data_IF_096688185359
#
_entry.id   IF_096688185359
#
_cell.length_a   1.000
_cell.length_b   1.000
_cell.length_c   1.000
_cell.angle_alpha   90.00
_cell.angle_beta   90.00
_cell.angle_gamma   90.00
#
_symmetry.space_group_name_H-M   'P 1'
#
loop_
_entity.id
_entity.type
_entity.pdbx_description
1 polymer ?
#
# COMPACT_ATOMS: atom_id res chain seq x y z
N UNK A 1 29.68 28.93 -65.90
CA UNK A 1 28.70 28.51 -64.61
C UNK A 1 27.26 27.83 -64.22
N UNK A 2 27.54 26.69 -63.59
CA UNK A 2 26.10 25.99 -63.36
C UNK A 2 25.87 26.14 -62.17
N UNK A 3 24.94 26.86 -61.56
CA UNK A 3 23.65 26.60 -60.46
C UNK A 3 23.46 25.45 -60.27
N UNK A 4 23.72 24.59 -58.95
CA UNK A 4 23.21 23.62 -58.69
C UNK A 4 22.04 24.33 -57.91
N UNK A 5 20.57 23.83 -57.79
CA UNK A 5 19.52 23.89 -56.89
C UNK A 5 19.25 22.91 -56.10
N UNK A 6 19.62 22.56 -54.90
CA UNK A 6 19.77 21.90 -53.79
C UNK A 6 18.08 22.16 -53.11
N UNK A 7 17.25 21.15 -53.38
CA UNK A 7 15.58 21.34 -53.03
C UNK A 7 15.83 19.89 -51.77
N UNK A 8 15.89 20.82 -50.45
CA UNK A 8 15.74 20.19 -49.58
C UNK A 8 14.38 20.24 -49.51
N UNK A 9 13.82 18.12 -49.38
CA UNK A 9 12.79 18.20 -48.91
C UNK A 9 12.69 17.79 -47.65
N UNK A 10 11.23 18.56 -47.29
CA UNK A 10 11.47 18.47 -45.11
C UNK A 10 10.03 17.38 -45.59
N UNK A 11 10.60 16.33 -45.04
CA UNK A 11 9.67 14.86 -44.31
C UNK A 11 8.91 15.13 -43.54
N UNK A 12 7.69 15.98 -43.69
CA UNK A 12 6.97 16.03 -42.19
C UNK A 12 6.73 14.38 -41.80
N UNK A 13 6.97 13.75 -41.29
CA UNK A 13 6.36 12.86 -40.20
C UNK A 13 5.29 13.23 -39.82
N UNK A 14 3.67 12.70 -39.94
CA UNK A 14 2.62 13.18 -39.05
C UNK A 14 2.98 12.39 -38.17
N UNK A 15 3.19 13.39 -36.79
CA UNK A 15 3.21 12.36 -35.41
C UNK A 15 1.46 11.78 -35.02
N UNK A 16 1.41 10.50 -35.20
CA UNK A 16 0.44 9.95 -34.23
C UNK A 16 0.08 10.26 -33.14
N UNK A 17 -0.47 11.27 -32.72
CA UNK A 17 -1.11 11.26 -31.30
C UNK A 17 -1.56 9.67 -31.02
N UNK A 18 -1.32 8.61 -30.36
CA UNK A 18 -2.17 7.62 -30.19
C UNK A 18 -2.86 8.51 -28.91
N UNK A 19 -3.69 8.80 -28.64
CA UNK A 19 -4.66 9.28 -27.59
C UNK A 19 -4.55 7.96 -26.81
N UNK A 20 -3.86 8.62 -24.91
CA UNK A 20 -4.12 7.47 -24.39
C UNK A 20 -5.41 6.95 -24.11
N UNK A 21 -5.17 5.60 -23.96
CA UNK A 21 -7.14 4.79 -22.98
C UNK A 21 -7.20 5.56 -22.09
N UNK A 22 -8.21 6.07 -21.76
CA UNK A 22 -8.79 6.34 -20.57
C UNK A 22 -8.96 5.23 -19.61
N UNK A 23 -8.83 5.32 -18.39
CA UNK A 23 -8.90 3.88 -17.89
C UNK A 23 -9.90 4.04 -16.94
N UNK A 24 -10.73 3.07 -16.83
CA UNK A 24 -12.19 3.38 -15.98
C UNK A 24 -11.58 2.52 -14.87
N UNK A 25 -12.49 3.15 -13.61
CA UNK A 25 -11.88 3.00 -12.15
C UNK A 25 -13.38 2.60 -11.88
N UNK A 26 -13.89 1.45 -11.04
CA UNK A 26 -14.97 1.30 -10.58
C UNK A 26 -14.66 1.37 -9.08
N UNK A 27 -15.11 2.43 -7.99
CA UNK A 27 -15.36 2.26 -6.73
C UNK A 27 -16.25 1.43 -6.05
N UNK A 28 -16.15 0.05 -5.62
CA UNK A 28 -17.07 -0.76 -4.73
C UNK A 28 -16.67 -1.00 -3.55
N UNK A 29 -18.02 -0.33 -3.18
CA UNK A 29 -17.64 -0.43 -1.31
C UNK A 29 -19.39 -0.04 -0.75
N UNK A 30 -19.04 0.10 0.37
CA UNK A 30 -20.73 0.38 1.15
C UNK A 30 -20.87 1.78 1.51
N UNK A 31 -21.41 2.59 2.52
CA UNK A 31 -21.51 3.45 2.93
C UNK A 31 -20.33 4.72 2.78
N UNK A 32 -19.30 4.31 3.03
CA UNK A 32 -18.26 5.14 3.10
C UNK A 32 -17.43 5.45 1.91
N UNK A 33 -17.81 5.04 0.40
CA UNK A 33 -17.74 5.05 -0.78
C UNK A 33 -18.92 5.53 -1.42
N UNK A 34 -20.16 5.25 -0.96
CA UNK A 34 -21.68 6.30 -1.70
C UNK A 34 -21.08 7.83 -0.84
N UNK A 35 -20.42 8.12 0.07
CA UNK A 35 -20.30 9.12 0.34
C UNK A 35 -21.39 9.26 1.92
N UNK A 36 -22.11 8.74 2.67
CA UNK A 36 -23.10 8.84 3.47
C UNK A 36 -22.45 9.94 4.37
N UNK A 37 -23.09 10.80 4.67
CA UNK A 37 -22.89 11.91 5.37
C UNK A 37 -22.49 13.15 4.92
N UNK A 38 -22.18 13.24 3.72
CA UNK A 38 -21.46 14.41 2.95
C UNK A 38 -22.33 15.06 2.37
N UNK A 39 -21.64 16.18 2.30
CA UNK A 39 -22.94 17.32 1.91
C UNK A 39 -22.23 17.38 0.56
N UNK A 40 -23.08 17.56 -0.79
CA UNK A 40 -22.98 17.32 -2.45
C UNK A 40 -21.89 16.16 -2.71
N UNK A 41 -22.51 14.74 -1.93
CA UNK A 41 -21.39 13.82 -2.20
C UNK A 41 -21.02 13.67 -3.35
N UNK A 42 -21.51 14.22 -4.42
CA UNK A 42 -21.66 13.77 -5.85
C UNK A 42 -19.82 14.45 -6.23
N UNK A 43 -19.66 15.40 -5.78
CA UNK A 43 -18.60 16.12 -6.24
C UNK A 43 -17.42 15.90 -4.92
N UNK A 44 -17.89 15.44 -3.47
CA UNK A 44 -17.26 15.53 -2.03
C UNK A 44 -17.32 14.29 -1.54
N UNK A 45 -18.07 13.10 -2.09
CA UNK A 45 -17.62 11.95 -1.79
C UNK A 45 -15.70 11.22 -2.07
N UNK A 46 -14.82 10.44 -1.72
CA UNK A 46 -13.82 10.28 -2.16
C UNK A 46 -13.44 9.72 -3.60
N UNK A 47 -14.97 8.63 -4.36
CA UNK A 47 -14.39 8.82 -5.83
C UNK A 47 -14.85 9.82 -6.48
N UNK A 48 -15.44 10.83 -6.25
CA UNK A 48 -15.75 11.77 -7.18
C UNK A 48 -14.21 13.00 -6.39
N UNK A 49 -13.37 12.87 -5.61
CA UNK A 49 -12.16 13.75 -5.31
C UNK A 49 -11.82 12.97 -6.08
N UNK A 50 -11.49 11.56 -5.70
CA UNK A 50 -10.21 11.06 -7.07
C UNK A 50 -10.72 11.29 -8.28
N UNK A 51 -11.47 11.32 -8.98
CA UNK A 51 -12.04 11.92 -10.16
C UNK A 51 -11.31 13.03 -10.22
N UNK A 52 -11.55 14.11 -9.53
CA UNK A 52 -10.61 15.50 -9.89
C UNK A 52 -9.49 15.54 -9.66
N UNK A 53 -8.20 14.65 -8.85
CA UNK A 53 -7.60 14.33 -8.91
C UNK A 53 -6.79 13.90 -9.47
N UNK A 54 -7.31 12.68 -10.78
CA UNK A 54 -6.72 11.66 -11.62
C UNK A 54 -6.58 12.47 -13.05
N UNK A 55 -7.59 13.03 -13.20
CA UNK A 55 -8.09 14.27 -14.21
C UNK A 55 -8.93 13.51 -15.38
N UNK A 56 -8.66 13.65 -16.81
CA UNK A 56 -9.37 13.09 -17.88
C UNK A 56 -8.52 12.02 -18.31
N UNK A 57 -7.22 11.19 -17.96
CA UNK A 57 -6.96 10.02 -18.28
C UNK A 57 -7.78 8.76 -17.47
N UNK A 58 -8.40 9.13 -16.31
CA UNK A 58 -9.69 8.38 -15.76
C UNK A 58 -10.85 8.94 -15.66
N UNK A 59 -11.79 7.53 -15.90
CA UNK A 59 -13.22 8.05 -15.43
C UNK A 59 -13.43 6.69 -14.11
N UNK A 60 -13.47 7.90 -13.18
CA UNK A 60 -14.07 6.89 -11.82
C UNK A 60 -15.44 7.46 -11.82
N UNK A 61 -15.99 6.11 -11.19
CA UNK A 61 -17.31 5.87 -10.94
C UNK A 61 -17.74 5.41 -9.52
N UNK A 62 -18.63 5.74 -9.09
CA UNK A 62 -19.44 5.42 -7.24
C UNK A 62 -19.85 4.20 -7.65
N UNK A 63 -19.78 3.01 -7.14
CA UNK A 63 -20.78 1.63 -6.38
C UNK A 63 -20.51 1.68 -5.66
N UNK A 64 -20.61 2.48 -4.47
CA UNK A 64 -21.04 2.14 -3.17
C UNK A 64 -21.96 2.12 -2.98
N UNK A 65 -22.86 1.33 -1.87
CA UNK A 65 -23.98 1.30 -1.32
C UNK A 65 -24.21 1.23 0.04
N UNK A 66 -25.18 1.68 0.54
CA UNK A 66 -25.38 2.42 2.21
C UNK A 66 -25.71 0.80 2.98
N UNK A 67 -25.35 0.14 3.73
CA UNK A 67 -25.42 -0.90 4.25
C UNK A 67 -24.53 -2.03 3.96
N UNK A 68 -24.01 -2.41 2.97
CA UNK A 68 -23.74 -2.83 2.17
C UNK A 68 -22.02 -4.27 2.97
N UNK A 69 -22.70 -5.09 2.94
CA UNK A 69 -21.86 -6.48 3.09
C UNK A 69 -21.03 -7.06 2.02
N UNK A 70 -19.59 -7.66 2.53
CA UNK A 70 -19.25 -8.80 1.83
C UNK A 70 -20.62 -9.98 1.40
N UNK A 71 -20.43 -10.34 3.27
CA UNK A 71 -21.24 -11.71 3.15
C UNK A 71 -22.90 -11.64 2.33
N UNK A 72 -22.70 -12.61 1.33
CA UNK A 72 -24.01 -13.29 1.07
C UNK A 72 -25.25 -13.27 1.97
N UNK A 73 -24.65 -13.39 3.21
CA UNK A 73 -25.77 -13.86 4.33
C UNK A 73 -26.26 -12.93 5.52
N UNK A 74 -25.56 -11.30 5.18
CA UNK A 74 -25.65 -9.83 5.17
C UNK A 74 -26.73 -9.61 5.38
N UNK A 75 -27.09 -8.70 6.26
CA UNK A 75 -28.63 -7.68 6.33
C UNK A 75 -28.79 -6.96 4.84
N UNK A 76 -27.46 -6.14 3.73
CA UNK A 76 -27.40 -5.84 2.54
C UNK A 76 -26.24 -6.53 1.90
N UNK A 77 -26.19 -7.81 0.90
CA UNK A 77 -25.46 -8.60 0.43
C UNK A 77 -24.93 -7.54 -0.62
N UNK A 78 -23.61 -7.24 -1.18
CA UNK A 78 -23.52 -5.86 -1.93
C UNK A 78 -23.83 -6.65 -3.20
N UNK A 79 -23.86 -8.28 -3.74
CA UNK A 79 -24.05 -8.80 -4.96
C UNK A 79 -25.70 -8.82 -5.15
N UNK A 80 -26.36 -8.19 -3.99
CA UNK A 80 -27.84 -8.64 -4.89
C UNK A 80 -28.06 -6.69 -4.86
N UNK A 81 -27.46 -5.80 -4.70
CA UNK A 81 -27.30 -4.37 -5.04
C UNK A 81 -27.41 -4.22 -6.28
N UNK A 82 -28.08 -3.38 -6.83
CA UNK A 82 -27.74 -2.57 -8.63
C UNK A 82 -26.63 -2.31 -8.88
N UNK A 83 -25.80 -1.68 -7.68
CA UNK A 83 -24.87 -1.29 -7.78
C UNK A 83 -23.67 -2.18 -8.07
N UNK A 84 -23.74 -3.42 -7.96
CA UNK A 84 -23.11 -4.70 -8.17
C UNK A 84 -23.34 -5.30 -9.57
N UNK A 85 -24.38 -5.20 -10.63
CA UNK A 85 -24.56 -5.09 -11.84
C UNK A 85 -24.05 -4.06 -12.38
N UNK A 86 -24.21 -2.34 -11.76
CA UNK A 86 -23.69 -1.32 -13.18
C UNK A 86 -22.18 -1.51 -12.91
N UNK A 87 -21.60 -1.70 -11.90
CA UNK A 87 -20.26 -2.27 -11.90
C UNK A 87 -19.41 -2.84 -12.35
N UNK A 88 -20.38 -4.11 -12.87
CA UNK A 88 -19.48 -4.86 -14.02
C UNK A 88 -19.78 -4.28 -15.39
N UNK A 89 -21.21 -4.23 -15.69
CA UNK A 89 -21.40 -3.75 -17.10
C UNK A 89 -20.71 -2.17 -17.20
N UNK A 90 -19.95 -1.79 -16.15
CA UNK A 90 -19.07 -0.49 -16.65
C UNK A 90 -18.12 -0.70 -17.53
N UNK A 91 -17.29 -1.83 -17.10
CA UNK A 91 -16.30 -3.13 -17.74
C UNK A 91 -15.23 -2.40 -17.47
N UNK A 92 -14.94 -2.16 -15.97
CA UNK A 92 -13.09 -1.15 -15.72
C UNK A 92 -12.55 -2.07 -16.10
N UNK A 93 -11.33 -1.16 -16.10
CA UNK A 93 -9.98 -1.56 -16.02
C UNK A 93 -9.28 -1.62 -14.21
N UNK A 94 -9.79 -1.04 -13.33
CA UNK A 94 -9.32 -1.15 -12.19
C UNK A 94 -10.90 -1.21 -11.15
N UNK A 95 -10.74 -2.07 -10.70
CA UNK A 95 -11.96 -1.90 -9.33
C UNK A 95 -11.05 -1.87 -8.21
N UNK A 96 -11.55 -0.97 -7.06
CA UNK A 96 -11.37 -0.75 -6.13
C UNK A 96 -12.31 -1.11 -5.06
N UNK A 97 -11.97 -2.25 -4.35
CA UNK A 97 -12.91 -2.77 -3.44
C UNK A 97 -13.00 -2.82 -1.72
N UNK A 98 -14.01 -2.28 -1.23
CA UNK A 98 -13.80 -1.60 -0.03
C UNK A 98 -15.36 -2.12 0.47
N UNK A 99 -14.61 -2.94 1.33
CA UNK A 99 -16.21 -3.38 2.07
C UNK A 99 -15.44 -3.62 3.43
N UNK A 100 -16.78 -4.96 4.41
CA UNK A 100 -16.16 -5.23 5.71
C UNK A 100 -16.40 -4.64 7.02
N UNK A 101 -16.90 -3.15 6.75
CA UNK A 101 -17.32 -2.78 7.63
C UNK A 101 -18.96 -3.13 8.12
N UNK A 102 -19.71 -3.46 7.87
CA UNK A 102 -20.72 -3.69 8.19
C UNK A 102 -21.52 -5.32 7.90
N UNK A 103 -19.78 -6.02 7.99
CA UNK A 103 -20.27 -7.47 7.79
C UNK A 103 -19.43 -7.41 9.48
N UNK A 104 -19.30 -6.57 10.27
CA UNK A 104 -18.71 -6.90 11.53
C UNK A 104 -20.11 -6.51 12.80
N UNK A 105 -21.40 -6.15 12.30
CA UNK A 105 -22.30 -6.36 13.03
C UNK A 105 -22.98 -7.19 13.37
N UNK A 106 -23.27 -7.88 14.56
CA UNK A 106 -23.85 -9.00 15.05
C UNK A 106 -24.32 -9.94 14.35
N UNK A 107 -25.40 -9.75 13.41
CA UNK A 107 -26.45 -10.21 12.43
C UNK A 107 -25.60 -10.84 11.81
N UNK A 108 -24.37 -10.22 11.30
CA UNK A 108 -23.44 -10.56 9.83
C UNK A 108 -22.56 -10.68 10.24
N UNK A 109 -21.90 -11.03 10.97
CA UNK A 109 -20.51 -11.69 11.81
C UNK A 109 -20.60 -13.61 11.72
N UNK A 110 -19.95 -13.65 11.00
CA UNK A 110 -19.91 -15.55 11.38
C UNK A 110 -18.17 -15.77 11.01
N UNK A 111 -17.46 -14.99 11.64
CA UNK A 111 -15.83 -14.79 11.36
C UNK A 111 -15.14 -14.50 10.55
N UNK A 112 -13.66 -14.44 10.39
CA UNK A 112 -12.69 -13.86 9.85
C UNK A 112 -12.52 -14.83 8.77
N UNK A 113 -12.61 -15.99 8.73
CA UNK A 113 -12.66 -17.30 7.39
C UNK A 113 -13.87 -17.36 6.03
N UNK A 114 -14.63 -17.41 7.15
CA UNK A 114 -15.76 -16.83 5.97
C UNK A 114 -16.14 -15.83 5.60
N UNK A 115 -16.00 -14.82 5.94
CA UNK A 115 -15.81 -13.39 5.40
C UNK A 115 -14.71 -12.97 4.56
N UNK A 116 -13.40 -13.45 4.85
CA UNK A 116 -12.47 -13.88 3.46
C UNK A 116 -12.72 -14.59 2.18
N UNK A 117 -13.46 -15.58 2.73
CA UNK A 117 -13.84 -16.60 1.38
C UNK A 117 -15.28 -15.60 0.72
N UNK A 118 -16.07 -14.99 0.90
CA UNK A 118 -16.52 -14.31 0.52
C UNK A 118 -16.08 -13.24 -0.21
N UNK A 119 -15.18 -12.49 0.38
CA UNK A 119 -14.58 -11.44 0.16
C UNK A 119 -13.78 -11.68 -1.22
N UNK A 120 -13.36 -13.14 -1.27
CA UNK A 120 -12.02 -13.80 -2.34
C UNK A 120 -13.35 -14.09 -3.33
N UNK A 121 -14.42 -14.56 -3.29
CA UNK A 121 -15.17 -14.32 -4.27
C UNK A 121 -15.66 -13.40 -5.16
N UNK A 122 -15.97 -12.69 -4.13
CA UNK A 122 -16.10 -11.10 -5.08
C UNK A 122 -14.89 -10.67 -5.62
N UNK A 123 -13.91 -10.64 -5.11
CA UNK A 123 -12.58 -10.04 -6.17
C UNK A 123 -12.55 -11.47 -7.38
N UNK A 124 -12.81 -12.15 -7.06
CA UNK A 124 -12.80 -13.23 -8.85
C UNK A 124 -13.84 -13.24 -9.39
N UNK A 125 -15.02 -12.63 -8.76
CA UNK A 125 -15.87 -12.36 -9.97
C UNK A 125 -15.52 -10.65 -10.64
N UNK A 126 -15.02 -10.08 -9.95
CA UNK A 126 -14.10 -8.71 -10.59
C UNK A 126 -13.18 -9.40 -11.66
N UNK A 127 -12.21 -10.26 -11.00
CA UNK A 127 -10.84 -10.53 -12.06
C UNK A 127 -11.51 -11.31 -13.16
N UNK A 128 -12.57 -12.08 -12.93
CA UNK A 128 -12.82 -13.01 -14.71
C UNK A 128 -14.22 -12.01 -15.43
N UNK A 129 -14.33 -10.66 -15.10
CA UNK A 129 -14.93 -10.01 -16.00
C UNK A 129 -13.64 -9.97 -17.86
N UNK A 130 -14.70 -9.75 -18.79
CA UNK A 130 -13.81 -9.24 -20.13
C UNK A 130 -12.88 -8.43 -20.33
N UNK A 131 -13.08 -7.44 -19.24
CA UNK A 131 -12.43 -6.41 -19.32
C UNK A 131 -11.18 -6.82 -18.33
N UNK A 132 -10.93 -7.88 -17.81
CA UNK A 132 -10.12 -7.84 -17.03
C UNK A 132 -9.83 -7.42 -16.03
N UNK A 133 -9.67 -6.46 -14.95
CA UNK A 133 -9.47 -5.24 -14.21
C UNK A 133 -8.84 -6.17 -13.54
N UNK A 134 -7.66 -5.02 -12.88
CA UNK A 134 -6.44 -5.10 -11.99
C UNK A 134 -7.58 -4.74 -10.41
N UNK A 135 -8.38 -5.52 -9.64
CA UNK A 135 -8.54 -5.84 -8.25
C UNK A 135 -7.76 -4.92 -7.26
N UNK A 136 -7.85 -4.02 -6.57
CA UNK A 136 -7.33 -3.60 -5.74
C UNK A 136 -8.57 -3.77 -4.18
N UNK A 137 -8.30 -3.94 -3.15
CA UNK A 137 -8.50 -4.62 -2.37
C UNK A 137 -8.22 -3.51 -0.95
N UNK A 138 -9.45 -2.50 -0.23
CA UNK A 138 -9.05 -1.55 0.52
C UNK A 138 -9.38 -2.02 1.72
N UNK A 139 -8.47 -1.42 3.06
CA UNK A 139 -8.94 -1.89 4.16
C UNK A 139 -9.79 -1.04 4.58
N UNK A 140 -10.64 -1.61 5.84
CA UNK A 140 -11.33 -0.85 5.98
C UNK A 140 -11.21 0.28 6.70
N UNK A 141 -11.68 2.08 6.77
CA UNK A 141 -10.60 2.56 8.51
C UNK A 141 -11.00 2.44 9.19
N UNK A 142 -10.29 3.04 10.26
CA UNK A 142 -10.79 2.41 11.56
C UNK A 142 -12.25 3.20 11.83
N UNK A 143 -12.64 2.80 12.91
CA UNK A 143 -14.29 3.01 13.29
C UNK A 143 -13.60 3.25 14.63
N UNK A 144 -14.15 4.62 15.17
CA UNK A 144 -14.33 4.98 16.74
C UNK A 144 -15.15 4.74 17.47
N UNK A 145 -16.46 4.19 16.92
CA UNK A 145 -17.76 4.23 17.80
C UNK A 145 -17.46 3.29 19.12
N UNK A 146 -18.02 3.91 20.30
CA UNK A 146 -18.19 3.55 21.64
C UNK A 146 -19.65 2.11 22.09
N UNK A 147 -20.12 2.56 21.28
CA UNK A 147 -21.64 1.76 20.89
C UNK A 147 -21.67 0.11 20.74
N UNK A 148 -22.01 -1.15 21.71
CA UNK A 148 -21.91 -1.75 21.48
C UNK A 148 -23.64 -2.21 20.78
N UNK A 149 -23.46 -3.81 19.94
CA UNK A 149 -24.54 -4.18 19.10
C UNK A 149 -24.55 -3.41 17.72
N UNK A 150 -23.40 -2.28 17.65
CA UNK A 150 -23.60 -2.16 15.88
C UNK A 150 -21.98 -2.59 15.51
N UNK A 151 -21.86 -1.96 14.38
CA UNK A 151 -20.67 -1.66 13.87
C UNK A 151 -19.45 -2.32 14.98
N UNK A 152 -18.53 -2.79 15.02
CA UNK A 152 -17.39 -3.27 15.74
C UNK A 152 -16.00 -3.10 15.60
N UNK A 153 -15.15 -1.71 16.32
CA UNK A 153 -14.42 -1.37 16.03
C UNK A 153 -13.30 -2.63 16.11
N UNK A 154 -13.40 -3.56 16.84
CA UNK A 154 -12.19 -4.44 17.68
C UNK A 154 -12.61 -5.01 16.61
N UNK A 155 -13.87 -5.80 16.00
CA UNK A 155 -13.83 -6.85 14.73
C UNK A 155 -12.93 -6.06 13.56
N UNK A 156 -13.43 -5.35 13.40
CA UNK A 156 -12.48 -4.52 11.93
C UNK A 156 -10.86 -4.25 12.64
N UNK A 157 -10.58 -4.21 13.74
CA UNK A 157 -9.45 -4.08 13.61
C UNK A 157 -8.36 -5.33 13.69
N UNK A 158 -9.14 -6.44 14.06
CA UNK A 158 -9.05 -7.56 14.96
C UNK A 158 -8.97 -8.89 13.52
N UNK A 159 -10.13 -8.72 13.50
CA UNK A 159 -10.18 -9.40 12.34
C UNK A 159 -10.39 -9.08 10.95
N UNK A 160 -11.07 -8.15 10.43
CA UNK A 160 -11.45 -8.06 9.55
C UNK A 160 -10.30 -7.69 8.46
N UNK A 161 -9.61 -6.57 9.28
CA UNK A 161 -8.42 -6.22 8.28
C UNK A 161 -7.28 -6.93 8.07
N UNK A 162 -7.07 -8.10 8.98
CA UNK A 162 -5.82 -8.91 9.07
C UNK A 162 -6.43 -9.75 7.62
N UNK A 163 -7.87 -10.32 7.69
CA UNK A 163 -8.42 -11.07 7.08
C UNK A 163 -8.48 -10.89 5.08
N UNK A 164 -8.35 -9.36 5.24
CA UNK A 164 -8.42 -8.62 4.05
C UNK A 164 -6.81 -8.57 3.25
N UNK A 165 -5.52 -8.00 4.58
CA UNK A 165 -4.36 -8.04 4.44
C UNK A 165 -4.45 -9.66 3.84
N UNK A 166 -4.38 -10.47 4.42
CA UNK A 166 -3.85 -12.18 4.42
C UNK A 166 -4.56 -12.24 2.97
N UNK A 167 -5.64 -12.16 2.54
CA UNK A 167 -6.55 -12.35 0.82
C UNK A 167 -5.72 -11.37 0.08
N UNK A 168 -5.08 -10.04 0.48
CA UNK A 168 -4.19 -9.57 -1.01
C UNK A 168 -2.90 -10.24 -0.93
N UNK A 169 -1.98 -10.63 0.07
CA UNK A 169 -1.26 -11.23 -0.33
C UNK A 169 -1.55 -12.87 -0.96
N UNK A 170 -2.05 -13.58 -0.48
CA UNK A 170 -2.75 -14.89 -0.90
C UNK A 170 -2.67 -14.72 -2.23
N UNK A 171 -3.93 -13.81 -2.87
CA UNK A 171 -4.18 -13.97 -4.13
C UNK A 171 -3.57 -12.61 -4.83
N UNK A 172 -2.32 -12.34 -4.55
CA UNK A 172 -1.45 -11.17 -5.08
C UNK A 172 -2.32 -9.90 -5.84
N UNK A 173 -3.66 -9.70 -5.17
CA UNK A 173 -3.93 -8.46 -5.45
C UNK A 173 -3.30 -7.05 -4.83
N UNK A 174 -3.99 -6.38 -5.54
CA UNK A 174 -3.22 -4.87 -4.97
C UNK A 174 -4.04 -4.56 -3.64
N UNK A 175 -3.44 -4.00 -2.59
CA UNK A 175 -3.94 -3.60 -1.28
C UNK A 175 -3.20 -1.69 -1.35
N UNK A 176 -4.42 -1.25 -0.63
CA UNK A 176 -4.40 0.31 0.18
C UNK A 176 -4.88 0.02 1.36
N UNK A 177 -3.87 0.46 2.18
CA UNK A 177 -4.21 0.54 3.43
C UNK A 177 -4.38 1.87 4.28
N UNK A 178 -6.31 1.31 4.91
CA UNK A 178 -7.19 3.02 4.79
C UNK A 178 -7.05 2.65 6.45
N UNK A 179 -7.10 1.82 6.95
CA UNK A 179 -7.27 1.71 8.58
C UNK A 179 -6.16 2.62 9.44
N UNK A 180 -5.21 2.69 9.16
CA UNK A 180 -4.19 4.44 9.95
C UNK A 180 -4.31 5.52 8.79
N UNK A 181 -5.13 5.46 8.29
CA UNK A 181 -5.30 7.20 7.47
C UNK A 181 -5.65 8.29 8.24
N UNK A 182 -6.55 8.11 9.52
CA UNK A 182 -6.86 9.00 10.30
C UNK A 182 -6.45 8.56 11.82
N UNK A 183 -5.08 8.07 11.79
CA UNK A 183 -4.54 8.17 13.21
C UNK A 183 -5.17 7.04 14.14
N UNK A 184 -4.86 7.16 15.01
CA UNK A 184 -5.42 6.18 16.79
C UNK A 184 -6.24 6.87 17.29
N UNK A 185 -6.64 8.27 17.09
CA UNK A 185 -7.28 9.03 18.41
C UNK A 185 -8.53 9.84 17.24
N UNK A 186 -9.66 9.55 17.46
CA UNK A 186 -11.24 10.15 17.20
C UNK A 186 -10.76 11.85 16.70
N UNK A 187 -10.85 12.05 15.34
CA UNK A 187 -11.11 13.39 15.14
C UNK A 187 -12.22 13.97 14.23
N UNK A 188 -13.25 14.76 15.16
CA UNK A 188 -14.65 15.09 14.79
C UNK A 188 -14.70 15.74 13.16
N UNK A 189 -13.46 16.45 12.91
CA UNK A 189 -13.20 17.13 11.65
C UNK A 189 -13.24 16.32 10.18
N UNK A 190 -12.49 15.29 10.41
CA UNK A 190 -12.50 13.85 9.95
C UNK A 190 -13.33 12.58 9.51
N UNK A 191 -14.10 12.44 10.91
CA UNK A 191 -14.97 11.49 11.10
C UNK A 191 -16.04 12.04 12.47
N UNK A 192 -16.79 12.56 11.97
CA UNK A 192 -18.04 13.34 12.39
C UNK A 192 -19.19 12.62 13.27
N UNK A 193 -18.88 11.17 13.12
CA UNK A 193 -20.18 10.66 13.66
C UNK A 193 -19.18 9.12 14.13
N UNK A 194 -17.66 9.57 14.13
CA UNK A 194 -17.03 8.10 14.65
C UNK A 194 -16.70 6.71 13.52
N UNK A 195 -17.53 7.07 12.56
CA UNK A 195 -17.83 5.98 11.60
C UNK A 195 -17.30 6.47 9.76
N UNK A 196 -18.33 7.50 9.63
CA UNK A 196 -18.29 8.26 8.47
C UNK A 196 -17.44 9.27 8.30
N UNK A 197 -16.39 9.42 7.34
CA UNK A 197 -15.38 10.43 6.81
C UNK A 197 -16.18 11.29 6.34
N UNK A 198 -15.80 12.71 6.86
CA UNK A 198 -16.24 14.02 6.25
C UNK A 198 -15.74 14.13 4.81
N UNK A 199 -16.27 15.63 4.37
CA UNK A 199 -15.72 15.92 2.46
C UNK A 199 -13.91 15.97 2.51
N UNK A 200 -13.20 16.24 4.07
CA UNK A 200 -11.79 16.51 4.12
C UNK A 200 -11.75 14.81 4.01
N UNK A 201 -12.03 14.30 5.27
CA UNK A 201 -11.43 12.67 5.10
C UNK A 201 -11.85 12.27 4.15
N UNK A 202 -12.96 12.21 3.21
CA UNK A 202 -12.86 11.40 1.66
C UNK A 202 -12.02 12.08 1.25
N UNK A 203 -11.50 13.35 0.86
CA UNK A 203 -10.38 13.87 0.22
C UNK A 203 -8.95 13.09 0.68
N UNK A 204 -8.53 12.91 2.10
CA UNK A 204 -7.50 12.26 2.56
C UNK A 204 -7.46 10.45 1.55
N UNK A 205 -9.01 10.08 2.02
CA UNK A 205 -8.88 8.84 0.44
C UNK A 205 -8.46 8.82 -0.41
N UNK A 206 -9.04 9.82 -1.32
CA UNK A 206 -8.95 10.37 -2.40
C UNK A 206 -7.83 10.21 -2.93
N UNK A 207 -6.84 10.98 -2.35
CA UNK A 207 -5.30 10.67 -1.90
C UNK A 207 -4.76 10.27 -1.88
N UNK A 208 -4.95 9.45 -0.93
CA UNK A 208 -4.08 8.07 -0.77
C UNK A 208 -4.53 7.09 -1.53
N UNK A 209 -5.06 6.65 -2.62
CA UNK A 209 -5.76 6.04 -3.66
C UNK A 209 -5.12 6.64 -4.69
N UNK A 210 -5.16 7.85 -5.14
CA UNK A 210 -4.66 8.79 -6.44
C UNK A 210 -3.12 8.48 -6.39
N UNK A 211 -2.71 8.39 -5.21
CA UNK A 211 -1.21 8.07 -5.05
C UNK A 211 -0.83 7.19 -5.37
N UNK A 212 -1.42 5.82 -5.20
CA UNK A 212 -1.66 4.55 -5.30
C UNK A 212 -1.51 4.09 -6.87
N UNK A 213 -2.21 4.81 -7.37
CA UNK A 213 -2.43 4.42 -8.83
C UNK A 213 -1.88 4.94 -9.36
N UNK A 214 -1.10 6.03 -9.63
CA UNK A 214 -0.28 7.26 -10.27
C UNK A 214 1.29 6.64 -9.80
N UNK A 215 1.03 6.05 -8.86
CA UNK A 215 2.47 5.21 -8.83
C UNK A 215 2.66 4.05 -9.64
N UNK A 216 1.49 3.44 -9.19
CA UNK A 216 1.24 2.36 -10.58
C UNK A 216 1.24 2.47 -11.58
N UNK A 217 0.73 3.51 -12.39
CA UNK A 217 0.87 3.58 -13.86
C UNK A 217 2.13 3.11 -14.72
N UNK A 218 3.61 2.98 -14.08
CA UNK A 218 4.47 3.36 -14.49
C UNK A 218 5.33 1.64 -14.09
N UNK A 219 4.55 1.37 -12.95
CA UNK A 219 5.39 0.04 -12.25
C UNK A 219 4.79 -1.08 -12.60
N UNK A 220 6.07 -2.16 -12.56
CA UNK A 220 6.17 -3.35 -13.11
C UNK A 220 5.56 -4.80 -11.69
N UNK A 221 5.28 -5.86 -12.46
CA UNK A 221 4.85 -6.92 -11.44
C UNK A 221 6.28 -6.98 -10.64
N UNK A 222 6.73 -7.13 -9.63
CA UNK A 222 7.69 -7.86 -9.00
C UNK A 222 7.92 -9.04 -9.68
N UNK A 223 9.57 -8.85 -9.83
CA UNK A 223 10.23 -10.46 -10.24
C UNK A 223 10.99 -11.13 -9.40
N UNK A 224 11.22 -10.51 -8.38
CA UNK A 224 12.27 -10.93 -7.43
C UNK A 224 11.90 -11.91 -6.29
N UNK A 225 12.30 -13.20 -6.25
CA UNK A 225 11.99 -14.09 -5.59
C UNK A 225 13.10 -14.81 -5.03
N UNK A 226 14.08 -14.32 -4.05
CA UNK A 226 15.23 -15.28 -3.41
C UNK A 226 15.50 -16.59 -4.08
N UNK A 227 16.44 -17.31 -3.97
CA UNK A 227 16.58 -18.61 -3.93
C UNK A 227 16.30 -19.19 -2.49
N UNK A 228 15.93 -20.20 -2.58
CA UNK A 228 15.21 -21.34 -1.07
C UNK A 228 14.44 -20.36 0.17
N UNK A 229 13.91 -19.49 -0.84
CA UNK A 229 13.07 -18.67 0.42
C UNK A 229 11.50 -19.29 0.56
N UNK A 230 11.46 -18.96 2.04
CA UNK A 230 9.96 -19.12 2.35
C UNK A 230 8.90 -17.91 2.26
N UNK A 231 8.28 -17.99 2.34
CA UNK A 231 7.03 -16.78 1.42
C UNK A 231 6.23 -16.61 2.81
N UNK A 232 5.87 -15.28 3.01
CA UNK A 232 4.87 -14.91 4.55
C UNK A 232 4.48 -13.68 3.78
N UNK A 233 3.52 -13.35 4.87
CA UNK A 233 2.95 -11.93 4.64
C UNK A 233 3.12 -11.07 4.92
N UNK A 234 3.49 -9.48 4.76
CA UNK A 234 3.58 -8.53 5.94
C UNK A 234 2.38 -7.34 5.22
N UNK A 235 1.34 -7.07 6.28
CA UNK A 235 -0.22 -6.12 6.03
C UNK A 235 -0.38 -6.36 4.42
N UNK A 236 -0.60 -7.28 3.57
CA UNK A 236 -0.94 -7.59 2.68
C UNK A 236 0.14 -7.25 1.38
N UNK A 237 1.07 -7.70 1.71
CA UNK A 237 2.48 -7.44 0.77
C UNK A 237 2.94 -8.93 0.40
N UNK A 238 3.31 -9.67 -0.23
CA UNK A 238 4.34 -10.80 -0.54
C UNK A 238 6.06 -10.16 0.34
N UNK A 239 6.52 -11.27 1.05
CA UNK A 239 7.08 -11.08 1.86
C UNK A 239 8.04 -12.52 1.74
N UNK A 240 9.33 -12.47 1.86
CA UNK A 240 10.46 -13.40 2.04
C UNK A 240 11.33 -13.83 3.00
N UNK A 241 11.47 -14.90 3.99
CA UNK A 241 12.56 -15.20 4.81
C UNK A 241 13.54 -15.63 3.78
N UNK A 242 14.66 -15.36 4.00
CA UNK A 242 15.39 -16.43 3.05
C UNK A 242 17.15 -16.24 3.63
N UNK A 243 18.15 -16.76 3.40
CA UNK A 243 19.64 -16.28 3.82
C UNK A 243 20.45 -16.08 2.49
N UNK A 244 20.73 -14.95 3.34
CA UNK A 244 22.20 -14.34 2.16
C UNK A 244 23.58 -15.03 2.53
N UNK A 245 24.41 -15.18 2.07
CA UNK A 245 25.88 -15.90 2.97
C UNK A 245 25.80 -16.01 4.53
N UNK A 246 24.96 -17.34 4.96
CA UNK A 246 25.10 -17.34 5.98
C UNK A 246 24.26 -16.31 7.11
N UNK A 247 23.66 -14.94 6.61
CA UNK A 247 23.03 -14.16 7.36
C UNK A 247 21.47 -14.39 6.63
N UNK A 248 20.75 -14.52 8.02
CA UNK A 248 18.98 -14.22 7.86
C UNK A 248 18.82 -12.94 7.78
N UNK A 249 17.62 -12.76 6.15
CA UNK A 249 17.55 -11.79 5.43
C UNK A 249 16.17 -11.78 5.32
N UNK A 250 15.24 -10.67 4.86
CA UNK A 250 13.94 -10.25 4.96
C UNK A 250 13.64 -9.90 3.52
N UNK A 251 12.86 -9.28 2.74
CA UNK A 251 12.35 -8.97 1.52
C UNK A 251 11.09 -8.71 1.71
N UNK A 252 10.33 -7.45 1.78
CA UNK A 252 8.97 -7.60 1.12
C UNK A 252 8.62 -6.58 -0.36
N UNK A 253 7.82 -7.22 -1.00
CA UNK A 253 7.88 -6.89 -2.53
C UNK A 253 6.69 -5.88 -2.32
N UNK A 254 6.66 -4.95 -3.60
CA UNK A 254 5.25 -4.09 -3.23
C UNK A 254 4.32 -4.91 -4.20
N UNK A 255 3.10 -4.69 -4.46
CA UNK A 255 2.03 -4.86 -5.48
C UNK A 255 2.90 -4.75 -7.20
N UNK A 256 3.52 -3.54 -7.25
CA UNK A 256 4.02 -2.81 -8.59
C UNK A 256 5.34 -2.47 -7.83
N UNK A 257 6.65 -2.71 -8.10
CA UNK A 257 7.49 -2.27 -8.35
C UNK A 257 7.39 -1.17 -9.39
N UNK A 258 8.29 0.38 -8.25
CA UNK A 258 8.51 1.71 -9.17
C UNK A 258 9.64 1.03 -9.72
N UNK A 259 9.68 2.25 -10.53
CA UNK A 259 10.88 2.16 -11.52
C UNK A 259 12.28 2.41 -11.13
N UNK A 260 13.13 1.76 -11.42
CA UNK A 260 14.82 1.61 -10.84
C UNK A 260 14.86 0.31 -9.80
N UNK A 261 13.70 -0.06 -9.09
CA UNK A 261 13.49 -0.95 -7.96
C UNK A 261 14.01 -0.13 -6.56
N UNK A 262 13.50 1.23 -6.74
CA UNK A 262 13.81 1.76 -4.86
C UNK A 262 13.58 0.41 -3.81
N UNK A 263 14.32 0.89 -2.71
CA UNK A 263 14.39 0.21 -1.54
C UNK A 263 14.31 1.20 -0.44
N UNK A 264 13.89 0.14 1.07
CA UNK A 264 14.44 1.09 2.20
C UNK A 264 15.07 0.01 3.31
N UNK A 265 15.72 -0.01 3.77
CA UNK A 265 16.71 -0.92 4.64
C UNK A 265 16.20 -0.50 5.85
N UNK A 266 15.45 -1.51 6.71
CA UNK A 266 15.02 -1.54 8.16
C UNK A 266 15.74 -2.03 8.87
N UNK A 267 17.08 -1.34 9.67
CA UNK A 267 18.04 -1.77 10.30
C UNK A 267 17.39 -3.05 11.46
N UNK A 268 16.60 -2.57 12.40
CA UNK A 268 16.04 -3.01 13.44
C UNK A 268 14.65 -3.13 13.54
N UNK A 269 14.38 -3.50 14.63
CA UNK A 269 12.65 -3.95 15.01
C UNK A 269 11.67 -4.59 13.82
N UNK A 270 11.77 -5.20 13.25
CA UNK A 270 11.12 -5.91 12.24
C UNK A 270 9.59 -6.16 12.94
N UNK A 271 8.43 -4.95 11.71
CA UNK A 271 7.40 -5.17 11.48
C UNK A 271 7.02 -4.35 13.18
N UNK A 272 7.61 -3.29 14.12
CA UNK A 272 7.50 -2.60 14.86
C UNK A 272 7.04 -0.95 14.25
N UNK A 273 5.77 -0.56 14.35
CA UNK A 273 5.21 0.58 13.87
C UNK A 273 5.44 0.74 12.35
N UNK A 274 5.14 0.29 11.56
CA UNK A 274 5.19 -0.46 10.12
C UNK A 274 4.61 0.28 9.24
N UNK A 275 3.86 1.30 9.50
CA UNK A 275 2.87 2.59 8.82
C UNK A 275 4.08 3.05 7.42
N UNK A 276 4.97 3.74 8.19
CA UNK A 276 6.25 4.29 7.21
C UNK A 276 6.71 3.29 6.17
N UNK A 277 6.76 1.85 6.25
CA UNK A 277 7.16 0.67 5.52
C UNK A 277 5.32 0.09 4.61
N UNK A 278 4.43 0.61 5.07
CA UNK A 278 3.67 0.27 3.93
C UNK A 278 3.20 1.17 2.97
N UNK A 279 3.10 2.26 3.81
CA UNK A 279 3.14 3.49 2.78
C UNK A 279 4.22 3.52 1.42
N UNK A 280 5.60 3.42 2.23
CA UNK A 280 6.47 2.91 1.09
C UNK A 280 6.44 1.97 0.06
N UNK A 281 5.79 0.40 0.70
CA UNK A 281 5.25 -0.46 -0.43
C UNK A 281 4.42 -0.10 -1.15
N UNK A 282 3.32 0.60 -0.72
CA UNK A 282 2.07 1.43 -2.00
C UNK A 282 2.84 2.27 -2.94
N UNK A 283 3.60 2.76 -2.63
CA UNK A 283 4.53 3.94 -3.72
C UNK A 283 5.69 2.98 -4.43
N UNK A 284 5.77 1.53 -4.40
CA UNK A 284 6.60 0.44 -4.80
C UNK A 284 7.62 0.34 -4.90
N UNK A 285 8.24 0.50 -3.65
CA UNK A 285 9.11 0.45 -2.92
C UNK A 285 9.62 -1.09 -2.41
N UNK A 286 10.60 -1.30 -2.16
CA UNK A 286 10.73 -3.02 -1.34
C UNK A 286 11.32 -2.37 0.27
N UNK A 287 10.69 -3.02 0.69
CA UNK A 287 11.62 -3.25 2.29
C UNK A 287 11.97 -4.27 2.33
N UNK A 288 13.49 -4.26 3.25
CA UNK A 288 14.37 -5.23 3.11
C UNK A 288 15.09 -4.98 4.50
N UNK A 289 15.20 -6.22 5.14
CA UNK A 289 16.10 -6.63 6.52
C UNK A 289 17.14 -7.28 6.39
N UNK A 290 18.30 -7.36 6.64
CA UNK A 290 19.73 -8.22 6.93
C UNK A 290 19.75 -8.49 8.68
N UNK A 291 19.99 -9.22 9.41
CA UNK A 291 20.26 -9.57 10.57
C UNK A 291 21.61 -8.77 11.50
N UNK A 292 21.67 -7.86 11.92
CA UNK A 292 22.85 -7.36 12.51
C UNK A 292 22.41 -6.58 13.88
N UNK A 293 21.39 -7.54 14.32
CA UNK A 293 20.84 -7.27 15.58
C UNK A 293 21.99 -7.16 16.71
N UNK A 294 22.69 -8.23 17.06
CA UNK A 294 23.94 -8.39 18.24
C UNK A 294 24.96 -7.94 18.02
N UNK A 295 25.40 -7.01 17.00
CA UNK A 295 26.29 -6.70 16.51
C UNK A 295 26.51 -4.96 16.61
N UNK A 296 25.88 -4.68 16.91
CA UNK A 296 25.77 -3.21 17.78
C UNK A 296 26.54 -1.86 16.92
N UNK A 297 26.38 -2.41 15.43
CA UNK A 297 26.88 -1.10 14.71
C UNK A 297 28.61 -1.28 14.24
N UNK A 298 29.25 -2.64 14.73
CA UNK A 298 30.75 -2.66 14.82
C UNK A 298 30.85 -3.26 13.15
N UNK A 299 32.39 -3.34 12.61
CA UNK A 299 32.56 -3.50 11.64
C UNK A 299 31.87 -4.76 11.31
N UNK A 300 32.30 -5.76 11.96
CA UNK A 300 31.36 -7.35 11.73
C UNK A 300 29.81 -6.76 11.12
N UNK A 301 29.25 -5.97 11.43
CA UNK A 301 27.92 -5.49 10.92
C UNK A 301 27.47 -4.79 9.75
N UNK A 302 28.57 -3.74 9.82
CA UNK A 302 28.96 -3.06 8.47
C UNK A 302 29.27 -4.00 7.03
N UNK A 303 30.01 -4.97 7.42
CA UNK A 303 30.56 -6.10 6.45
C UNK A 303 29.30 -6.85 6.54
N UNK A 304 28.53 -7.09 7.15
CA UNK A 304 27.57 -7.92 6.74
C UNK A 304 26.51 -6.99 5.50
N UNK A 305 26.44 -5.91 6.28
CA UNK A 305 25.68 -5.06 5.39
C UNK A 305 26.29 -4.83 3.76
N UNK A 306 27.43 -5.01 3.85
CA UNK A 306 27.91 -4.74 2.51
C UNK A 306 27.76 -5.78 1.66
N UNK A 307 27.94 -7.02 2.01
CA UNK A 307 27.77 -8.23 1.00
C UNK A 307 26.43 -8.54 0.58
N UNK A 308 25.17 -7.89 2.06
CA UNK A 308 23.72 -7.94 1.21
C UNK A 308 23.82 -6.93 0.27
N UNK A 309 23.96 -5.95 0.77
CA UNK A 309 24.00 -4.67 -0.22
C UNK A 309 24.58 -5.09 -2.03
N UNK A 310 25.65 -5.82 -1.91
CA UNK A 310 25.99 -6.52 -3.26
C UNK A 310 25.09 -7.31 -3.96
N UNK A 311 24.53 -8.66 -3.16
CA UNK A 311 23.69 -9.08 -2.94
C UNK A 311 22.16 -8.50 -3.97
N UNK A 312 21.81 -7.61 -3.11
CA UNK A 312 20.83 -6.59 -3.82
C UNK A 312 20.89 -6.45 -5.28
N UNK A 313 22.22 -5.51 -5.04
CA UNK A 313 22.41 -4.99 -6.51
C UNK A 313 22.73 -6.11 -7.62
N UNK A 314 23.08 -6.97 -7.66
CA UNK A 314 23.44 -8.04 -8.04
C UNK A 314 21.99 -8.79 -8.83
N UNK A 315 20.56 -8.37 -8.12
CA UNK A 315 19.23 -8.45 -8.25
C UNK A 315 18.89 -7.34 -8.98
N UNK A 316 19.39 -6.07 -9.29
CA UNK A 316 18.81 -5.07 -9.84
C UNK A 316 17.71 -3.91 -9.12
N UNK A 317 18.54 -4.12 -7.71
CA UNK A 317 17.67 -3.06 -6.33
C UNK A 317 18.95 -1.93 -7.05
N UNK A 318 17.75 -0.57 -6.65
CA UNK A 318 18.13 0.61 -6.74
C UNK A 318 19.76 0.76 -5.67
N UNK A 319 20.45 1.77 -6.51
CA UNK A 319 22.23 2.02 -6.07
C UNK A 319 22.22 2.36 -5.04
N UNK A 320 21.13 3.79 -4.48
CA UNK A 320 20.91 4.24 -3.20
C UNK A 320 19.58 3.48 -2.52
N UNK A 321 20.49 3.25 -1.11
CA UNK A 321 18.88 3.04 -0.19
C UNK A 321 18.62 4.27 0.58
N UNK A 322 17.65 3.76 0.85
CA UNK A 322 16.90 4.87 2.25
C UNK A 322 17.09 3.87 3.06
N UNK A 323 17.78 4.72 4.26
CA UNK A 323 18.21 3.82 5.79
C UNK A 323 16.85 4.59 6.45
N UNK A 324 16.48 3.31 7.32
CA UNK A 324 15.63 3.08 8.46
C UNK A 324 16.38 2.35 9.84
N UNK A 325 16.08 3.29 10.86
CA UNK A 325 17.00 3.36 11.89
C UNK A 325 15.87 3.93 13.18
N UNK A 326 15.75 2.95 13.80
CA UNK A 326 14.83 3.39 15.59
C UNK A 326 15.81 2.56 16.14
N UNK A 327 15.92 3.91 17.19
CA UNK A 327 16.37 3.11 18.63
C UNK A 327 17.91 2.61 18.34
N UNK A 328 18.21 1.38 18.85
CA UNK A 328 19.39 0.77 18.45
C UNK A 328 19.97 0.57 17.21
N UNK A 329 18.93 0.60 16.25
CA UNK A 329 18.82 0.75 14.98
C UNK A 329 19.64 1.94 14.17
N UNK A 330 19.84 3.18 15.26
CA UNK A 330 20.46 3.79 14.63
C UNK A 330 22.09 3.84 14.36
N UNK A 331 22.84 2.65 15.38
CA UNK A 331 23.96 2.53 15.20
C UNK A 331 24.20 1.95 14.25
N UNK A 332 23.76 0.76 13.27
CA UNK A 332 24.48 0.24 12.02
C UNK A 332 24.04 1.36 11.06
N UNK A 333 23.26 1.95 10.96
CA UNK A 333 22.52 3.31 9.95
C UNK A 333 23.67 3.77 10.02
N UNK A 334 24.08 4.84 11.30
CA UNK A 334 24.96 5.77 11.24
C UNK A 334 26.49 5.13 10.53
N UNK A 335 26.66 3.73 11.23
CA UNK A 335 27.93 3.85 10.75
C UNK A 335 28.19 3.02 9.47
N UNK A 336 27.48 2.74 8.67
CA UNK A 336 26.99 1.88 7.77
C UNK A 336 27.21 3.32 6.50
N UNK A 337 26.22 4.61 6.71
CA UNK A 337 26.56 5.31 5.89
C UNK A 337 27.55 6.57 5.65
N UNK A 338 28.17 6.37 7.31
CA UNK A 338 29.79 7.36 6.69
C UNK A 338 30.99 6.13 6.64
N UNK A 339 30.79 5.09 6.21
CA UNK A 339 31.35 4.33 5.39
C UNK A 339 31.26 4.31 3.92
N UNK A 340 29.60 4.89 3.76
CA UNK A 340 29.25 4.63 2.15
C UNK A 340 28.39 5.50 2.20
N UNK A 341 28.62 6.91 1.70
CA UNK A 341 27.45 7.64 1.55
C UNK A 341 27.24 8.02 0.36
N UNK A 342 28.04 7.42 -0.73
CA UNK A 342 27.16 7.66 -1.87
C UNK A 342 26.41 6.09 -2.61
N UNK A 343 26.39 5.21 -1.58
CA UNK A 343 25.41 4.40 -1.37
C UNK A 343 23.92 5.07 -0.86
N UNK A 344 23.82 6.04 0.01
CA UNK A 344 22.58 6.22 0.84
C UNK A 344 21.54 7.34 0.28
N UNK A 345 20.31 7.65 0.26
CA UNK A 345 19.53 8.41 -0.64
C UNK A 345 18.73 8.93 0.41
N UNK A 346 18.70 8.39 1.65
CA UNK A 346 18.42 9.22 3.07
C UNK A 346 18.30 8.65 4.32
N UNK A 347 18.50 9.37 5.29
CA UNK A 347 18.30 8.17 6.32
C UNK A 347 16.99 9.37 7.13
N UNK A 348 15.79 7.89 7.68
CA UNK A 348 15.08 8.42 8.06
C UNK A 348 15.16 7.89 9.58
N UNK A 349 15.70 8.28 10.72
CA UNK A 349 15.98 8.22 12.14
C UNK A 349 14.57 8.34 13.19
N UNK A 350 14.53 6.79 13.56
CA UNK A 350 13.80 7.87 14.89
C UNK A 350 14.36 7.19 16.29
N UNK A 351 14.47 8.37 17.43
CA UNK A 351 14.91 8.21 18.47
C UNK A 351 16.10 7.25 18.72
N UNK A 352 17.31 7.49 17.46
CA UNK A 352 18.27 6.92 17.46
C UNK A 352 19.42 6.45 18.65
N UNK A 353 20.22 5.85 18.43
CA UNK A 353 21.26 5.60 19.41
C UNK A 353 21.99 5.60 18.59
N UNK A 354 23.14 6.47 18.54
CA UNK A 354 24.31 7.13 17.81
C UNK A 354 25.46 7.19 18.44
N UNK A 355 25.84 6.61 20.04
CA UNK A 355 26.82 6.09 20.49
C UNK A 355 26.71 5.24 21.13
N UNK A 356 27.86 4.19 21.17
CA UNK A 356 27.78 2.70 22.11
C UNK A 356 27.96 3.35 23.33
N UNK A 357 28.85 4.55 23.49
CA UNK A 357 29.03 4.37 24.91
C UNK A 357 27.38 5.30 26.03
N UNK A 358 26.83 5.95 25.35
CA UNK A 358 25.94 6.64 25.86
C UNK A 358 24.79 4.48 25.91
N UNK A 359 24.76 4.02 25.32
CA UNK A 359 23.85 2.92 25.53
C UNK A 359 24.63 1.86 24.44
N UNK A 360 24.66 0.21 24.50
CA UNK A 360 24.64 0.05 26.14
C UNK A 360 25.60 0.25 27.26
N UNK A 361 26.60 0.99 26.99
CA UNK A 361 27.59 0.69 28.13
C UNK A 361 26.94 2.14 28.83
N UNK A 362 26.33 2.63 29.28
CA UNK A 362 25.27 3.51 30.44
C UNK A 362 26.25 4.68 30.66
N UNK A 363 26.98 4.69 30.00
CA UNK A 363 28.39 6.28 29.76
C UNK A 363 27.43 7.74 29.61
N UNK A 364 26.21 7.70 29.17
CA UNK A 364 25.31 8.95 28.85
C UNK A 364 24.76 9.36 30.00
N UNK A 365 23.70 10.32 29.93
CA UNK A 365 23.28 11.51 30.71
C UNK A 365 21.99 11.24 30.83
N UNK A 366 21.13 10.34 29.77
CA UNK A 366 19.99 9.72 30.10
C UNK A 366 19.44 8.91 30.54
N UNK A 367 18.87 9.16 31.68
CA UNK A 367 18.07 7.83 32.43
C UNK A 367 17.62 7.20 31.40
N UNK A 368 17.72 6.09 30.73
CA UNK A 368 16.73 5.49 29.43
C UNK A 368 16.31 3.70 29.55
#
# INVERSE_FOLDING_TARGET
>A
MRQILIFCFLLVFPAVIRAEKTLKVACVGNSITYGAGIAGRENNSYPAQLQQLLGEGYRVENFGHNGATVASWGDYPYTDMPEFERSKEFAPDIVLLKLGTNDTKPQNWRGAEPFAAELGRLADTYRNLPSHPQVIVLTPVRCFLTEEGTISPQKIAGEVRPAVEKLACERGLGIINLFNLFGDRWDATLMPDRLHPSAIGAGMIARKVGDYLLAGKKGRKPSFVPEGATAFCFHGFRGYDFRSEGTDCKVVCPAREAEGRPWVWRARFWGHEPQTDIDLLEKGFHIVYCDVADLYGSDKATERWDRFYRYLRKHGFHRKAVLEGMSRGGLIVYNWAAKNPDKVACIYADAPVMDITSWPMGKGTSEG
#
